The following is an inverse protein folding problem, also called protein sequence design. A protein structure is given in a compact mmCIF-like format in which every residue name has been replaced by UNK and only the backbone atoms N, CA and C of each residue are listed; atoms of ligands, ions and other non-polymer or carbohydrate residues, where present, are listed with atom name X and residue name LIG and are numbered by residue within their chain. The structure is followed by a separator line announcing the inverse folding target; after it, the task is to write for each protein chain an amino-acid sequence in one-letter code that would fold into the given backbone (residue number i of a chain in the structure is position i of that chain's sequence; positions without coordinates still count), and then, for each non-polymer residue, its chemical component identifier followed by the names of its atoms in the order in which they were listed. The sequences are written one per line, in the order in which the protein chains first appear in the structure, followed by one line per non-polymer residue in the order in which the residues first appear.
data_IF_869966092240
#
_entry.id   IF_869966092240
#
_cell.length_a   1.000
_cell.length_b   1.000
_cell.length_c   1.000
_cell.angle_alpha   90.00
_cell.angle_beta   90.00
_cell.angle_gamma   90.00
#
_symmetry.space_group_name_H-M   'P 1'
#
loop_
_entity.id
_entity.type
_entity.pdbx_description
1 polymer ?
#
# COMPACT_ATOMS: atom_id res chain seq x y z
N UNK A 1 0.50 4.95 -20.74
CA UNK A 1 1.16 4.79 -19.80
C UNK A 1 2.85 4.97 -20.05
N UNK A 2 2.90 5.67 -18.99
CA UNK A 2 4.56 5.82 -18.61
C UNK A 2 5.45 5.05 -17.79
N UNK A 3 6.33 5.63 -18.45
CA UNK A 3 7.76 4.27 -17.94
C UNK A 3 8.68 5.22 -18.03
N UNK A 4 9.24 5.24 -16.58
CA UNK A 4 10.51 6.17 -16.80
C UNK A 4 11.57 5.32 -15.56
N UNK A 5 13.04 5.01 -16.32
CA UNK A 5 13.57 4.36 -15.59
C UNK A 5 14.81 5.40 -15.11
N UNK A 6 15.06 5.69 -14.25
CA UNK A 6 16.20 6.49 -13.33
C UNK A 6 15.76 7.74 -13.26
N UNK A 7 15.21 8.51 -12.44
CA UNK A 7 15.30 10.11 -12.36
C UNK A 7 15.57 9.97 -10.71
N UNK A 8 16.22 11.16 -11.07
CA UNK A 8 15.94 12.28 -9.85
C UNK A 8 14.86 12.79 -8.90
N UNK A 9 14.92 12.65 -7.96
CA UNK A 9 13.41 13.83 -7.71
C UNK A 9 13.47 15.49 -8.70
N UNK A 10 14.23 15.66 -8.99
CA UNK A 10 14.47 16.87 -9.43
C UNK A 10 13.59 16.52 -10.92
N UNK A 11 14.37 15.25 -11.56
CA UNK A 11 13.71 15.32 -12.67
C UNK A 11 12.28 14.55 -12.66
N UNK A 12 12.09 13.89 -11.88
CA UNK A 12 10.49 13.48 -11.46
C UNK A 12 9.30 14.21 -11.10
N UNK A 13 10.22 15.69 -10.70
CA UNK A 13 9.79 16.73 -10.41
C UNK A 13 8.67 17.89 -12.11
N UNK A 14 10.52 17.68 -12.53
CA UNK A 14 10.30 18.40 -14.09
C UNK A 14 9.07 17.57 -14.86
N UNK A 15 9.31 16.17 -14.96
CA UNK A 15 8.82 15.54 -15.58
C UNK A 15 6.95 15.51 -15.19
N UNK A 16 6.17 15.36 -13.61
CA UNK A 16 5.24 15.77 -13.44
C UNK A 16 4.66 17.60 -13.84
N UNK A 17 5.06 18.27 -13.35
CA UNK A 17 5.79 19.84 -14.32
C UNK A 17 5.45 19.34 -16.02
N UNK A 18 6.59 18.93 -16.62
CA UNK A 18 5.86 18.67 -18.17
C UNK A 18 4.48 17.98 -18.49
N UNK A 19 3.73 17.17 -17.86
CA UNK A 19 2.97 15.73 -17.83
C UNK A 19 1.86 16.90 -17.73
N UNK A 20 1.80 17.60 -16.35
CA UNK A 20 0.91 18.83 -16.18
C UNK A 20 0.51 19.58 -17.31
N UNK A 21 1.45 20.30 -18.21
CA UNK A 21 1.15 20.55 -18.79
C UNK A 21 0.71 20.42 -20.55
N UNK A 22 1.34 19.21 -19.99
CA UNK A 22 0.71 18.69 -21.44
C UNK A 22 -0.51 17.56 -21.72
N UNK A 23 -1.63 18.01 -20.29
CA UNK A 23 -3.28 17.69 -20.31
C UNK A 23 -3.02 16.10 -20.11
N UNK A 24 -1.71 15.62 -19.86
CA UNK A 24 -1.78 14.17 -19.84
C UNK A 24 -2.07 13.50 -18.29
N UNK A 25 -2.72 14.68 -17.35
CA UNK A 25 -2.74 14.48 -16.21
C UNK A 25 -4.38 13.76 -16.16
N UNK A 26 -4.90 14.01 -17.30
CA UNK A 26 -6.52 13.35 -17.52
C UNK A 26 -6.60 12.07 -18.35
N UNK A 27 -5.59 11.58 -18.74
CA UNK A 27 -5.18 10.47 -19.33
C UNK A 27 -4.40 9.47 -19.14
N UNK A 28 -3.89 9.93 -18.65
CA UNK A 28 -2.28 8.63 -17.89
C UNK A 28 -3.02 7.90 -17.23
N UNK A 29 -3.15 7.05 -17.31
CA UNK A 29 -3.66 5.57 -15.92
C UNK A 29 -2.53 5.19 -15.39
N UNK A 30 -0.99 4.99 -16.22
CA UNK A 30 -0.17 4.01 -15.50
C UNK A 30 0.93 4.87 -15.64
N UNK A 31 2.12 4.75 -14.78
CA UNK A 31 2.81 5.63 -14.30
C UNK A 31 4.04 4.50 -13.15
N UNK A 32 5.31 4.11 -13.89
CA UNK A 32 6.02 3.51 -13.28
C UNK A 32 7.33 4.21 -13.54
N UNK A 33 8.02 4.74 -12.15
CA UNK A 33 8.96 5.46 -11.88
C UNK A 33 10.33 4.57 -10.81
N UNK A 34 11.55 4.28 -11.20
CA UNK A 34 12.51 3.53 -10.78
C UNK A 34 13.90 4.48 -10.84
N UNK A 35 14.28 4.85 -9.41
CA UNK A 35 15.67 5.30 -8.86
C UNK A 35 17.12 4.32 -9.22
N UNK A 36 17.94 4.80 -9.35
CA UNK A 36 19.12 3.96 -9.63
C UNK A 36 19.78 3.86 -8.40
N UNK A 37 20.83 3.13 -8.07
CA UNK A 37 21.58 3.10 -6.89
C UNK A 37 22.37 4.37 -7.33
N UNK A 38 22.55 5.14 -6.11
CA UNK A 38 23.73 6.02 -5.72
C UNK A 38 23.63 7.80 -6.39
N UNK A 39 22.75 8.05 -6.30
CA UNK A 39 22.34 9.37 -6.20
C UNK A 39 21.51 10.00 -4.54
N UNK A 40 22.78 10.18 -3.97
CA UNK A 40 22.51 11.14 -2.79
C UNK A 40 21.38 12.32 -3.35
N UNK A 41 20.23 11.91 -3.14
CA UNK A 41 19.39 13.30 -3.37
C UNK A 41 19.08 13.69 -1.77
N UNK A 42 19.12 14.00 -0.81
CA UNK A 42 18.67 14.43 0.30
C UNK A 42 17.14 14.76 0.30
N UNK A 43 16.74 14.66 -0.52
CA UNK A 43 15.28 14.88 -0.04
C UNK A 43 14.54 13.94 -0.16
N UNK A 44 13.36 13.80 0.78
CA UNK A 44 12.81 13.11 1.26
C UNK A 44 11.55 13.71 -0.44
N UNK A 45 10.91 12.37 -0.59
CA UNK A 45 10.15 12.43 -1.96
C UNK A 45 8.54 12.85 -1.52
N UNK A 46 8.88 14.59 -2.04
CA UNK A 46 7.77 14.83 -1.86
C UNK A 46 6.38 14.29 -3.12
N UNK A 47 7.05 13.58 -3.40
CA UNK A 47 6.59 12.48 -5.03
C UNK A 47 4.91 12.31 -5.19
N UNK A 48 4.49 11.75 -3.96
CA UNK A 48 3.14 11.25 -4.07
C UNK A 48 2.05 12.92 -4.27
N UNK A 49 2.24 14.07 -3.87
CA UNK A 49 1.77 15.31 -4.00
C UNK A 49 1.91 15.48 -5.12
N UNK A 50 3.28 15.34 -6.26
CA UNK A 50 2.98 15.56 -7.42
C UNK A 50 2.22 14.89 -8.36
N UNK A 51 2.37 13.87 -8.36
CA UNK A 51 1.36 12.66 -8.50
C UNK A 51 -0.54 12.90 -8.35
N UNK A 52 -0.83 13.53 -7.77
CA UNK A 52 -2.07 14.00 -7.12
C UNK A 52 -3.15 14.37 -8.12
N UNK A 53 -2.55 15.09 -9.12
CA UNK A 53 -2.89 15.18 -10.37
C UNK A 53 -3.54 14.55 -11.43
N UNK A 54 -3.33 13.47 -11.37
CA UNK A 54 -3.68 12.64 -12.56
C UNK A 54 -4.86 11.86 -11.62
N UNK A 55 -6.07 12.10 -12.13
CA UNK A 55 -7.03 11.79 -11.68
C UNK A 55 -7.97 10.29 -12.25
N UNK A 56 -6.81 10.07 -13.51
CA UNK A 56 -7.11 8.50 -14.22
C UNK A 56 -6.33 7.75 -13.82
N UNK A 57 -5.48 7.80 -12.89
CA UNK A 57 -4.62 6.53 -12.20
C UNK A 57 -4.92 5.46 -11.59
N UNK A 58 -4.76 4.45 -12.28
CA UNK A 58 -5.23 2.98 -12.03
C UNK A 58 -3.71 2.28 -11.45
N UNK A 59 -2.85 2.43 -12.23
CA UNK A 59 -1.43 2.02 -11.67
C UNK A 59 -0.21 3.21 -11.04
N UNK A 60 0.34 2.76 -10.12
CA UNK A 60 1.34 3.58 -9.32
C UNK A 60 2.09 2.81 -9.11
N UNK A 61 3.72 2.48 -9.69
CA UNK A 61 4.67 2.12 -8.79
C UNK A 61 6.07 3.73 -8.63
N UNK A 62 6.38 3.33 -7.33
CA UNK A 62 7.42 4.37 -7.33
C UNK A 62 8.46 3.51 -6.33
N UNK A 63 9.69 3.57 -7.09
CA UNK A 63 10.62 2.65 -6.10
C UNK A 63 11.60 3.39 -6.41
N UNK A 64 11.97 4.20 -4.90
CA UNK A 64 13.12 4.91 -4.39
C UNK A 64 14.45 4.57 -3.77
N UNK A 65 15.58 5.42 -4.25
CA UNK A 65 16.53 5.19 -3.24
C UNK A 65 16.18 6.12 -1.93
N UNK A 66 15.53 7.18 -1.65
CA UNK A 66 14.95 8.09 -1.22
C UNK A 66 13.82 7.51 -0.12
N UNK A 67 13.74 8.53 0.88
CA UNK A 67 12.47 7.91 1.96
C UNK A 67 11.25 8.77 0.93
N UNK A 68 10.36 7.77 1.47
CA UNK A 68 9.06 8.22 1.16
C UNK A 68 8.21 8.64 2.58
N UNK A 69 7.73 10.00 2.56
CA UNK A 69 7.41 10.69 3.87
C UNK A 69 5.94 9.75 3.54
N UNK A 70 4.70 9.02 4.32
CA UNK A 70 3.58 8.23 3.87
C UNK A 70 2.93 8.66 5.52
N UNK A 71 1.99 9.64 5.50
CA UNK A 71 1.23 9.14 6.46
C UNK A 71 0.00 9.13 6.35
N UNK A 72 -1.23 8.93 7.45
CA UNK A 72 -2.51 9.12 6.91
C UNK A 72 -3.39 9.84 6.31
N UNK A 73 -3.01 11.13 6.65
CA UNK A 73 -3.61 12.37 5.81
C UNK A 73 -3.13 12.47 4.40
N UNK A 74 -1.96 12.10 4.42
CA UNK A 74 -1.37 12.23 2.66
C UNK A 74 -1.90 10.56 1.67
N UNK A 75 -1.77 9.32 2.84
CA UNK A 75 -2.27 8.79 2.06
C UNK A 75 -3.77 8.82 1.60
N UNK A 76 -4.66 9.43 2.60
CA UNK A 76 -6.28 9.53 1.96
C UNK A 76 -6.00 10.55 1.30
N UNK A 77 -5.09 11.87 1.33
CA UNK A 77 -5.34 12.88 -0.06
C UNK A 77 -4.88 12.10 -1.62
N UNK A 78 -3.96 11.10 -1.52
CA UNK A 78 -4.16 10.24 -2.72
C UNK A 78 -4.89 9.17 -3.21
N UNK A 79 -5.44 8.38 -2.24
CA UNK A 79 -6.64 7.83 -2.46
C UNK A 79 -7.73 8.26 -2.98
N UNK A 80 -8.07 9.85 -2.60
CA UNK A 80 -8.83 10.73 -3.01
C UNK A 80 -8.81 10.93 -4.28
N UNK A 81 -7.32 11.26 -4.83
CA UNK A 81 -7.10 11.55 -6.06
C UNK A 81 -6.98 10.58 -7.27
N UNK A 82 -6.91 9.98 -6.74
CA UNK A 82 -6.76 8.46 -7.70
C UNK A 82 -7.91 7.47 -7.49
N UNK A 83 -9.37 7.72 -7.09
CA UNK A 83 -10.46 6.82 -6.96
C UNK A 83 -9.98 5.34 -8.44
N UNK A 84 -9.78 5.30 -8.98
CA UNK A 84 -9.96 4.29 -9.72
C UNK A 84 -8.92 3.29 -9.75
N UNK A 85 -8.10 3.97 -8.85
CA UNK A 85 -6.44 3.15 -8.70
C UNK A 85 -7.00 1.34 -7.95
N UNK A 86 -6.08 0.57 -8.90
CA UNK A 86 -6.14 -0.78 -9.16
C UNK A 86 -4.78 -1.16 -8.39
N UNK A 87 -3.62 -0.91 -8.51
CA UNK A 87 -2.77 -0.81 -8.47
C UNK A 87 -1.61 -0.07 -7.65
N UNK A 88 -0.94 0.01 -6.55
CA UNK A 88 0.12 1.06 -5.87
C UNK A 88 0.66 0.20 -5.19
N UNK A 89 2.25 0.37 -5.77
CA UNK A 89 3.63 0.54 -5.29
C UNK A 89 4.26 1.34 -4.69
N UNK A 90 4.91 1.53 -2.82
CA UNK A 90 5.35 2.55 -2.86
C UNK A 90 6.44 2.13 -2.02
N UNK A 91 7.61 1.50 -2.65
CA UNK A 91 9.25 1.09 -1.80
C UNK A 91 10.00 2.54 -1.87
N UNK A 92 10.48 2.75 -0.48
CA UNK A 92 11.86 3.22 -0.66
C UNK A 92 12.83 2.05 -0.06
N UNK A 93 13.94 2.33 0.01
CA UNK A 93 14.65 1.85 0.56
C UNK A 93 15.53 2.25 2.00
N UNK A 94 15.19 3.21 2.42
CA UNK A 94 15.35 3.97 3.65
C UNK A 94 14.12 3.47 4.67
N UNK A 95 15.22 2.79 5.80
CA UNK A 95 14.15 2.79 7.23
C UNK A 95 13.19 3.71 7.69
N UNK A 96 12.98 4.34 7.10
CA UNK A 96 12.12 5.71 7.97
C UNK A 96 10.95 4.58 8.62
N UNK A 97 10.93 4.74 9.93
CA UNK A 97 9.61 4.06 10.73
C UNK A 97 8.23 4.21 10.02
N UNK A 98 7.10 3.66 9.63
CA UNK A 98 6.68 3.84 8.91
C UNK A 98 5.49 4.56 9.80
N UNK A 99 4.33 5.09 9.30
CA UNK A 99 3.68 6.36 10.24
C UNK A 99 1.71 5.75 9.60
N UNK A 100 1.79 5.14 8.78
CA UNK A 100 0.32 4.57 8.17
C UNK A 100 0.07 3.38 9.00
N UNK A 101 -1.13 3.76 9.89
CA UNK A 101 -1.69 2.83 11.04
C UNK A 101 -2.68 1.96 9.69
N UNK A 102 -3.12 1.36 10.62
CA UNK A 102 -4.06 0.48 10.42
C UNK A 102 -5.97 0.68 10.36
N UNK A 103 -5.93 2.13 10.71
CA UNK A 103 -7.26 2.87 10.72
C UNK A 103 -6.73 3.91 9.37
N UNK A 104 -5.61 4.38 9.02
CA UNK A 104 -5.10 4.97 7.94
C UNK A 104 -5.47 4.60 6.81
N UNK A 105 -4.83 2.89 6.70
CA UNK A 105 -4.83 1.83 5.47
C UNK A 105 -6.23 2.12 4.90
N UNK A 106 -7.49 1.04 6.09
CA UNK A 106 -8.20 1.19 6.00
C UNK A 106 -9.43 2.37 5.34
N UNK A 107 -9.21 3.85 5.84
CA UNK A 107 -9.79 5.01 5.71
C UNK A 107 -9.52 5.29 4.14
N UNK A 108 -8.02 4.92 3.63
CA UNK A 108 -7.45 5.31 2.30
C UNK A 108 -8.50 4.07 1.39
N UNK A 109 -8.22 3.17 1.68
CA UNK A 109 -9.12 2.07 1.08
C UNK A 109 -10.40 2.44 0.93
N UNK A 110 -11.22 2.75 1.40
CA UNK A 110 -12.53 3.47 1.24
C UNK A 110 -13.00 4.16 0.05
N UNK A 111 -11.87 5.14 -0.19
CA UNK A 111 -11.20 5.74 -1.39
C UNK A 111 -11.38 5.35 -2.77
N UNK A 112 -10.68 4.09 -2.67
CA UNK A 112 -10.16 2.81 -3.81
C UNK A 112 -11.03 1.73 -3.56
N UNK A 113 -12.27 1.48 -4.45
CA UNK A 113 -12.71 0.26 -3.66
C UNK A 113 -12.56 -0.69 -5.18
N UNK A 114 -11.28 -0.43 -6.17
CA UNK A 114 -11.45 -1.85 -7.01
C UNK A 114 -9.49 -1.43 -6.79
N UNK A 115 -9.22 -0.74 -5.73
CA UNK A 115 -7.77 -1.82 -5.30
C UNK A 115 -7.44 -3.07 -5.37
N UNK A 116 -6.80 -3.44 -6.23
CA UNK A 116 -6.11 -4.97 -6.13
C UNK A 116 -5.29 -5.44 -5.42
N UNK A 117 -3.93 -4.21 -5.71
CA UNK A 117 -2.66 -4.71 -4.84
C UNK A 117 -2.16 -3.14 -4.32
N UNK A 118 -1.56 -3.62 -3.21
CA UNK A 118 -1.46 -2.81 -2.46
C UNK A 118 0.26 -3.18 -1.83
N UNK A 119 0.96 -2.45 -2.22
CA UNK A 119 2.98 -2.37 -1.24
C UNK A 119 2.80 -0.80 -0.80
N UNK A 120 3.12 -1.10 0.96
CA UNK A 120 3.28 0.12 1.12
C UNK A 120 4.04 -0.29 2.86
N UNK A 121 5.16 0.63 3.12
CA UNK A 121 5.13 0.16 4.98
C UNK A 121 3.98 0.54 5.60
N UNK A 122 3.77 0.10 6.57
CA UNK A 122 2.72 0.86 7.80
C UNK A 122 3.38 0.10 9.30
N UNK A 123 2.90 0.92 10.18
CA UNK A 123 3.17 0.73 11.49
C UNK A 123 1.67 -0.46 11.90
N UNK A 124 1.97 -1.95 12.26
CA UNK A 124 1.53 -2.88 12.64
C UNK A 124 1.74 -3.11 13.93
N UNK A 125 2.51 -2.40 14.53
CA UNK A 125 2.53 -2.40 15.92
C UNK A 125 1.36 -1.57 16.94
N UNK A 126 1.60 -0.51 16.58
CA UNK A 126 0.44 0.17 17.18
C UNK A 126 -1.30 0.17 16.57
N UNK A 127 -1.56 -0.77 16.72
CA UNK A 127 -2.96 -1.03 16.49
C UNK A 127 -4.17 -0.47 17.25
N UNK A 128 -4.39 0.81 16.19
CA UNK A 128 -5.17 1.78 15.99
C UNK A 128 -7.28 1.26 15.88
N UNK A 129 -7.31 0.42 15.79
CA UNK A 129 -8.50 -0.63 15.09
C UNK A 129 -9.24 -1.45 16.17
N UNK A 130 -10.42 -1.47 16.24
CA UNK A 130 -11.76 -2.66 16.89
C UNK A 130 -12.06 -3.28 15.35
N UNK A 131 -11.98 -4.42 14.86
CA UNK A 131 -12.83 -5.29 14.06
C UNK A 131 -13.93 -4.92 14.17
N UNK A 132 -14.44 -5.39 15.45
CA UNK A 132 -15.97 -5.47 16.22
C UNK A 132 -16.56 -4.16 15.95
N UNK A 133 -16.21 -2.86 16.05
CA UNK A 133 -16.75 -1.75 15.79
C UNK A 133 -17.04 -1.42 14.55
N UNK A 134 -16.03 -1.48 14.08
CA UNK A 134 -15.99 -1.20 12.39
C UNK A 134 -16.67 -2.04 11.33
N UNK A 135 -17.48 -1.45 10.44
CA UNK A 135 -18.67 -2.19 9.71
C UNK A 135 -18.12 -2.33 8.09
N UNK A 136 -16.79 -2.00 8.10
CA UNK A 136 -16.24 -1.75 6.75
C UNK A 136 -15.44 -3.07 6.62
N UNK A 137 -15.56 -3.39 5.24
CA UNK A 137 -15.13 -4.34 4.70
C UNK A 137 -14.54 -3.50 2.59
N UNK A 138 -13.07 -4.31 2.68
CA UNK A 138 -12.38 -3.77 1.25
C UNK A 138 -12.32 -5.31 0.81
N UNK A 139 -13.15 -5.63 -0.62
CA UNK A 139 -13.33 -7.03 -1.25
C UNK A 139 -12.84 -7.12 -2.21
N UNK A 140 -11.85 -6.11 -2.90
CA UNK A 140 -11.04 -5.91 -4.10
C UNK A 140 -9.75 -6.41 -4.11
N UNK A 141 -9.03 -6.15 -2.63
CA UNK A 141 -7.72 -6.32 -2.51
C UNK A 141 -7.55 -7.81 -2.19
N UNK A 142 -6.20 -8.06 -3.01
CA UNK A 142 -6.01 -9.92 -3.07
C UNK A 142 -4.73 -9.70 -2.55
N UNK A 143 -4.07 -8.84 -2.83
CA UNK A 143 -2.61 -8.51 -2.48
C UNK A 143 -2.04 -7.46 -1.88
N UNK A 144 -1.63 -7.62 -0.32
CA UNK A 144 -0.61 -6.92 0.49
C UNK A 144 0.48 -7.43 0.90
N UNK A 145 1.75 -6.33 0.27
CA UNK A 145 2.63 -6.40 0.53
C UNK A 145 3.18 -5.07 1.21
N UNK A 146 3.41 -6.12 3.03
CA UNK A 146 3.44 -4.84 3.79
C UNK A 146 5.22 -4.44 4.23
N UNK A 147 6.21 -4.30 2.80
CA UNK A 147 7.53 -4.34 3.07
C UNK A 147 8.46 -4.58 4.28
N UNK A 148 9.10 -3.37 4.97
CA UNK A 148 9.81 -3.92 6.17
C UNK A 148 8.46 -2.99 7.27
N UNK A 149 7.55 -3.52 7.49
CA UNK A 149 6.89 -3.14 8.51
C UNK A 149 6.83 -4.06 9.84
N UNK A 150 6.81 -2.92 10.96
CA UNK A 150 7.17 -3.52 12.49
C UNK A 150 5.68 -4.25 13.13
N UNK A 151 5.41 -5.77 13.48
CA UNK A 151 4.63 -6.14 13.85
C UNK A 151 4.99 -6.97 15.11
N UNK A 152 4.43 -6.70 16.08
CA UNK A 152 4.19 -7.41 17.62
C UNK A 152 2.76 -8.69 17.68
N UNK A 153 1.42 -8.27 17.41
CA UNK A 153 0.24 -9.05 17.49
C UNK A 153 -0.02 -9.78 16.51
N UNK A 154 0.31 -10.98 16.24
CA UNK A 154 0.07 -11.87 14.86
C UNK A 154 -1.59 -12.05 15.05
N UNK A 155 -2.34 -11.96 16.03
CA UNK A 155 -3.67 -12.84 16.56
C UNK A 155 -4.59 -11.25 16.00
N UNK A 156 -4.44 -10.33 16.70
CA UNK A 156 -4.95 -8.93 16.46
C UNK A 156 -5.09 -8.82 14.68
N UNK A 157 -3.92 -8.59 14.29
CA UNK A 157 -3.72 -8.19 13.09
C UNK A 157 -4.59 -9.49 12.20
N UNK A 158 -4.51 -10.30 12.20
CA UNK A 158 -4.73 -11.57 11.72
C UNK A 158 -7.20 -11.60 11.71
N UNK A 159 -6.97 -10.93 12.96
CA UNK A 159 -8.12 -10.99 12.70
C UNK A 159 -8.95 -9.27 12.23
N UNK A 160 -8.11 -8.23 12.62
CA UNK A 160 -8.50 -7.36 11.61
C UNK A 160 -8.77 -7.46 10.03
N UNK A 161 -7.42 -8.20 9.36
CA UNK A 161 -7.15 -8.65 8.40
C UNK A 161 -8.51 -9.21 7.54
N UNK A 162 -8.85 -10.62 8.46
CA UNK A 162 -9.87 -11.40 7.94
C UNK A 162 -11.03 -10.96 7.95
N UNK A 163 -11.52 -10.06 9.17
CA UNK A 163 -12.56 -9.10 9.55
C UNK A 163 -12.85 -8.09 8.38
N UNK A 164 -11.84 -7.73 7.77
CA UNK A 164 -12.12 -6.05 6.89
C UNK A 164 -11.47 -5.97 5.80
N UNK A 165 -10.68 -7.12 5.34
CA UNK A 165 -9.89 -7.80 3.80
C UNK A 165 -10.03 -8.57 3.26
N UNK A 166 -11.77 -9.48 3.61
CA UNK A 166 -11.68 -10.84 3.14
C UNK A 166 -11.22 -11.62 1.89
N UNK A 167 -10.99 -10.80 1.09
CA UNK A 167 -10.94 -11.32 -0.18
C UNK A 167 -8.91 -11.80 -0.19
N UNK A 168 -8.20 -10.90 0.76
CA UNK A 168 -6.90 -11.31 1.51
C UNK A 168 -6.43 -12.59 1.62
N UNK A 169 -5.39 -12.94 0.82
CA UNK A 169 -5.53 -14.55 0.73
C UNK A 169 -3.90 -14.76 1.79
N UNK A 170 -3.08 -13.53 1.63
CA UNK A 170 -1.78 -13.42 1.88
C UNK A 170 -1.56 -12.35 2.26
N UNK A 171 -0.35 -12.09 3.42
CA UNK A 171 0.12 -10.37 3.49
C UNK A 171 1.89 -11.13 2.86
N UNK A 172 2.49 -10.43 2.01
CA UNK A 172 4.12 -10.46 1.91
C UNK A 172 4.57 -9.36 2.41
N UNK A 173 5.64 -9.64 3.34
CA UNK A 173 6.88 -8.85 3.87
C UNK A 173 8.25 -8.89 3.97
N UNK A 174 8.99 -8.16 2.98
CA UNK A 174 10.03 -7.64 2.29
C UNK A 174 10.74 -7.62 3.68
N UNK A 175 11.30 -8.15 3.86
CA UNK A 175 13.01 -8.86 4.88
C UNK A 175 12.89 -9.57 6.45
N UNK A 176 14.43 -10.02 6.96
CA UNK A 176 14.87 -10.16 7.72
C UNK A 176 14.64 -9.61 8.75
N UNK A 177 13.63 -9.06 9.10
CA UNK A 177 13.37 -8.24 10.21
C UNK A 177 12.60 -9.68 11.47
N UNK A 178 13.31 -8.97 13.01
CA UNK A 178 12.12 -9.57 13.98
C UNK A 178 11.14 -9.86 13.21
N UNK A 179 10.36 -8.90 12.76
CA UNK A 179 9.17 -9.45 12.59
C UNK A 179 8.63 -9.60 11.59
N UNK A 180 9.80 -10.70 10.43
CA UNK A 180 8.78 -11.41 10.01
C UNK A 180 8.24 -13.10 10.17
N UNK A 181 8.80 -13.07 11.33
CA UNK A 181 8.10 -14.43 12.20
C UNK A 181 6.52 -14.08 12.19
N UNK A 182 6.10 -12.92 12.53
CA UNK A 182 4.89 -12.42 13.18
C UNK A 182 4.08 -12.05 12.25
N UNK A 183 4.67 -11.87 9.85
CA UNK A 183 4.05 -11.83 9.27
C UNK A 183 3.70 -13.13 9.05
N UNK A 184 5.05 -14.30 8.97
CA UNK A 184 4.41 -15.24 9.12
C UNK A 184 3.22 -16.20 9.41
N UNK A 185 3.37 -15.86 10.86
CA UNK A 185 2.05 -16.65 11.70
C UNK A 185 1.05 -15.87 11.32
N UNK A 186 0.76 -14.59 11.03
CA UNK A 186 -0.32 -14.36 9.90
C UNK A 186 -0.40 -15.00 9.50
N UNK A 187 0.32 -14.92 7.94
CA UNK A 187 -0.31 -15.83 6.92
C UNK A 187 -0.70 -17.11 7.53
N UNK A 188 -0.01 -18.01 8.49
CA UNK A 188 -0.59 -19.03 8.76
C UNK A 188 -2.10 -19.28 9.43
N UNK A 189 -1.95 -18.56 10.10
CA UNK A 189 -3.57 -18.35 10.86
C UNK A 189 -4.65 -17.83 9.74
N UNK A 190 -4.14 -16.78 9.18
CA UNK A 190 -5.18 -16.69 7.51
C UNK A 190 -5.62 -17.63 6.56
N UNK A 191 -5.12 -19.20 6.48
CA UNK A 191 -5.04 -20.16 5.85
C UNK A 191 -5.75 -20.91 6.35
N UNK A 192 -5.54 -21.00 8.12
CA UNK A 192 -6.47 -21.91 9.28
C UNK A 192 -7.96 -21.00 8.94
N UNK A 193 -8.35 -20.02 8.88
CA UNK A 193 -9.07 -19.42 8.81
C UNK A 193 -10.25 -19.76 7.67
N UNK A 194 -8.97 -19.70 6.21
CA UNK A 194 -9.82 -19.67 5.38
C UNK A 194 -10.30 -21.37 5.30
N UNK A 195 -9.27 -22.45 5.57
CA UNK A 195 -9.74 -23.58 5.67
C UNK A 195 -10.58 -24.32 6.60
N UNK A 196 -11.07 -23.69 7.71
CA UNK A 196 -11.69 -23.52 8.46
C UNK A 196 -13.44 -23.32 7.84
N UNK A 197 -13.48 -22.12 7.17
CA UNK A 197 -14.47 -21.56 6.74
C UNK A 197 -15.03 -22.64 5.74
N UNK A 198 -14.12 -23.44 4.61
CA UNK A 198 -14.54 -24.04 3.62
C UNK A 198 -14.71 -25.59 4.54
N UNK A 199 -14.39 -26.10 5.68
CA UNK A 199 -14.72 -27.03 6.37
C UNK A 199 -16.28 -26.96 6.81
N UNK A 200 -17.02 -25.84 7.31
CA UNK A 200 -17.95 -25.66 7.62
C UNK A 200 -19.21 -25.24 6.24
N UNK A 201 -18.92 -25.19 5.30
CA UNK A 201 -19.90 -25.16 4.05
C UNK A 201 -20.01 -26.87 3.79
N UNK A 202 -18.86 -27.79 3.88
CA UNK A 202 -18.79 -29.34 3.40
C UNK A 202 -19.90 -30.13 4.89
N UNK A 203 -19.97 -29.39 5.63
CA UNK A 203 -21.16 -30.36 6.34
C UNK A 203 -23.04 -29.88 6.67
N UNK A 204 -22.99 -29.18 4.91
CA UNK A 204 -24.41 -28.70 5.32
C UNK A 204 -24.95 -29.85 3.78
N UNK A 205 -24.45 -31.28 3.74
CA UNK A 205 -25.07 -31.50 2.78
C UNK A 205 -24.79 -33.60 3.15
#
# INVERSE_FOLDING_TARGET
MLHASILSSAEAEQLCRALSQCKACQTLENIDIASSLGQDSSGSLTAIRQFLCFTQLRSLRLSVHSSIYLDNGLLSEAMSSWPHMVFLELTDLHCCPPTVTFRGLLAALRLCPHLHTLRLSMDAVNIDIDPKVESFQHTSLQTLDVGPSPAEDAEAITCIISSMLPCLSSVHCRLESGSHLVWEEVNTRLELFAALDWSQEFRIY
#
